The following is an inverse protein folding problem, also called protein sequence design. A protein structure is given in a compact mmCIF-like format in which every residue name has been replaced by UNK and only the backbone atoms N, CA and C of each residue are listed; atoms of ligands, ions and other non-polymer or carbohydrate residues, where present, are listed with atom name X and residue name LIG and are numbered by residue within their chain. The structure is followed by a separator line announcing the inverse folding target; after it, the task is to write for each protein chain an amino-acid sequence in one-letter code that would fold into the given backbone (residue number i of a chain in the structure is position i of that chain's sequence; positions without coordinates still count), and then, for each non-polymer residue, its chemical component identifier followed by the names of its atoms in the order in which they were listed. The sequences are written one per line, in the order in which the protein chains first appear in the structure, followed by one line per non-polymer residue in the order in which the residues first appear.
data_IF_282585096182
#
_entry.id   IF_282585096182
#
_cell.length_a   1.000
_cell.length_b   1.000
_cell.length_c   1.000
_cell.angle_alpha   90.00
_cell.angle_beta   90.00
_cell.angle_gamma   90.00
#
_symmetry.space_group_name_H-M   'P 1'
#
loop_
_entity.id
_entity.type
_entity.pdbx_description
1 polymer ?
#
# COMPACT_ATOMS: atom_id res chain seq x y z
N UNK A 1 56.77 71.41 -7.13
CA UNK A 1 57.22 69.56 -7.27
C UNK A 1 55.92 69.12 -6.94
N UNK A 2 55.27 68.14 -7.91
CA UNK A 2 54.58 67.30 -7.84
C UNK A 2 54.88 66.25 -6.31
N UNK A 3 53.97 66.09 -5.46
CA UNK A 3 54.05 64.58 -4.89
C UNK A 3 52.46 64.22 -4.56
N UNK A 4 52.12 63.01 -5.07
CA UNK A 4 50.92 62.31 -4.91
C UNK A 4 51.19 61.31 -4.23
N UNK A 5 49.68 60.75 -3.28
CA UNK A 5 49.23 59.50 -2.83
C UNK A 5 49.42 59.44 -1.37
N UNK A 6 48.63 59.51 -0.62
CA UNK A 6 48.29 57.71 -0.44
C UNK A 6 46.66 57.78 0.38
N UNK A 7 45.66 57.43 0.03
CA UNK A 7 44.33 57.23 0.93
C UNK A 7 44.68 55.84 1.37
N UNK A 8 45.00 55.54 2.74
CA UNK A 8 44.43 54.00 3.31
C UNK A 8 42.74 54.16 3.15
N UNK A 9 42.33 53.10 2.51
CA UNK A 9 41.04 52.60 2.47
C UNK A 9 41.10 51.23 3.71
N UNK A 10 40.91 51.38 4.67
CA UNK A 10 40.61 49.94 5.72
C UNK A 10 39.45 49.26 5.57
N UNK A 11 39.20 47.99 4.61
CA UNK A 11 38.88 47.33 4.36
C UNK A 11 38.42 46.51 5.43
N UNK A 12 37.50 46.74 6.36
CA UNK A 12 36.62 45.82 7.28
C UNK A 12 36.45 44.57 6.71
N UNK A 13 36.65 43.47 6.67
CA UNK A 13 36.11 42.64 6.05
C UNK A 13 35.23 41.80 7.29
N UNK A 14 34.15 41.88 7.57
CA UNK A 14 33.11 41.37 8.41
C UNK A 14 32.69 39.50 7.99
N UNK A 15 33.55 38.79 8.59
CA UNK A 15 33.85 37.27 8.30
C UNK A 15 32.57 37.16 9.67
N UNK A 16 31.10 36.73 8.30
CA UNK A 16 30.14 36.48 8.66
C UNK A 16 29.93 35.09 8.68
N UNK A 17 30.23 35.06 10.35
CA UNK A 17 30.03 33.20 10.77
C UNK A 17 28.47 33.01 10.68
N UNK A 18 28.26 32.15 9.37
CA UNK A 18 27.24 31.12 9.60
C UNK A 18 27.76 29.95 10.72
N UNK A 19 26.34 30.18 11.41
CA UNK A 19 26.18 29.22 12.45
C UNK A 19 25.53 28.41 11.23
N UNK A 20 25.86 27.53 11.68
CA UNK A 20 25.51 26.14 11.21
C UNK A 20 24.06 25.63 11.53
N UNK A 21 22.93 25.65 10.59
CA UNK A 21 21.75 25.34 10.42
C UNK A 21 21.44 23.95 10.79
N UNK A 22 21.17 23.84 12.20
CA UNK A 22 20.77 22.39 12.67
C UNK A 22 19.40 22.08 12.59
N UNK A 23 18.98 21.09 11.70
CA UNK A 23 17.46 20.93 11.66
C UNK A 23 17.09 19.89 12.09
N UNK A 24 15.26 19.69 12.35
CA UNK A 24 15.07 18.36 13.59
C UNK A 24 13.55 18.47 13.80
N UNK A 25 13.16 16.85 13.71
CA UNK A 25 11.93 16.66 13.97
C UNK A 25 12.16 15.16 14.46
N UNK A 26 10.83 14.75 14.84
CA UNK A 26 10.44 13.80 15.66
C UNK A 26 9.27 13.27 15.43
N UNK A 27 8.82 11.99 15.50
CA UNK A 27 7.58 11.28 15.20
C UNK A 27 7.83 10.20 16.21
N UNK A 28 6.46 9.78 16.69
CA UNK A 28 5.74 8.72 17.87
C UNK A 28 5.45 7.02 17.09
N UNK A 29 5.30 6.39 17.15
CA UNK A 29 4.26 5.20 16.74
C UNK A 29 4.11 4.44 18.21
N UNK A 30 2.79 3.67 18.21
CA UNK A 30 2.81 3.07 19.31
C UNK A 30 2.70 1.55 18.84
N UNK A 31 3.86 0.22 18.65
CA UNK A 31 4.06 -0.69 17.62
C UNK A 31 2.99 -1.38 19.04
N UNK A 32 3.07 -1.63 19.79
CA UNK A 32 1.68 -2.10 20.66
C UNK A 32 1.25 -1.53 21.74
N UNK A 33 -0.11 -2.37 22.18
CA UNK A 33 -1.03 -2.05 23.84
C UNK A 33 0.53 -1.73 24.70
N UNK A 34 0.14 -0.29 25.08
CA UNK A 34 1.38 0.06 26.08
C UNK A 34 3.12 -0.04 25.83
N UNK A 35 2.98 0.22 24.47
CA UNK A 35 4.80 0.56 24.18
C UNK A 35 4.50 1.47 23.21
N UNK A 36 5.55 2.17 22.98
CA UNK A 36 6.16 3.10 22.04
C UNK A 36 7.38 3.27 21.09
N UNK A 37 7.31 3.61 20.43
CA UNK A 37 8.81 4.28 19.48
C UNK A 37 8.42 5.69 19.09
N UNK A 38 9.41 6.12 19.60
CA UNK A 38 9.71 7.33 19.08
C UNK A 38 11.48 7.54 18.35
N UNK A 39 11.28 7.82 17.38
CA UNK A 39 12.22 8.36 16.39
C UNK A 39 12.55 9.82 16.14
N UNK A 40 13.69 10.64 16.89
CA UNK A 40 13.97 11.86 16.39
C UNK A 40 15.02 11.86 15.20
N UNK A 41 15.58 12.60 14.59
CA UNK A 41 17.06 12.67 13.51
C UNK A 41 16.78 14.17 13.86
N UNK A 42 18.00 14.57 13.83
CA UNK A 42 18.69 16.02 13.76
C UNK A 42 19.50 16.10 12.46
N UNK A 43 19.36 16.55 11.23
CA UNK A 43 20.17 16.91 10.00
C UNK A 43 20.95 17.86 10.72
N UNK A 44 22.31 18.36 10.52
CA UNK A 44 23.58 18.56 10.42
C UNK A 44 24.16 19.08 8.79
N UNK A 45 23.71 20.07 8.08
CA UNK A 45 23.73 20.89 6.75
C UNK A 45 24.92 20.76 6.60
N UNK A 46 26.42 21.49 8.15
CA UNK A 46 27.92 21.73 7.72
C UNK A 46 28.38 20.08 7.32
N UNK A 47 27.90 19.52 8.61
CA UNK A 47 28.67 17.91 8.49
C UNK A 47 28.08 16.84 7.63
N UNK A 48 27.61 17.39 7.07
CA UNK A 48 26.57 16.46 5.67
C UNK A 48 25.97 15.29 6.84
N UNK A 49 25.40 15.80 7.50
CA UNK A 49 25.02 14.11 8.55
C UNK A 49 24.05 14.34 9.19
N UNK A 50 23.03 13.11 9.82
CA UNK A 50 21.97 13.14 10.29
C UNK A 50 22.40 12.23 11.45
N UNK A 51 21.67 12.77 12.87
CA UNK A 51 21.90 12.32 13.73
C UNK A 51 20.96 11.75 14.33
N UNK A 52 20.39 10.37 14.49
CA UNK A 52 19.30 9.63 15.19
C UNK A 52 19.10 9.16 16.40
N UNK A 53 18.14 9.33 17.03
CA UNK A 53 17.56 8.88 18.06
C UNK A 53 16.48 8.17 18.46
N UNK A 54 16.44 6.63 18.56
CA UNK A 54 15.25 5.67 18.26
C UNK A 54 14.94 5.24 20.45
N UNK A 55 13.93 5.32 20.70
CA UNK A 55 13.29 5.71 22.26
C UNK A 55 11.78 4.31 21.99
N UNK A 56 12.19 3.22 22.58
CA UNK A 56 11.38 2.48 22.76
C UNK A 56 11.32 2.04 23.71
N UNK A 57 9.68 2.22 24.74
CA UNK A 57 9.37 2.63 25.83
C UNK A 57 8.05 1.49 25.91
N UNK A 58 7.96 0.86 27.58
CA UNK A 58 6.70 -0.59 27.74
C UNK A 58 7.33 -1.85 28.09
N UNK A 59 7.76 -3.06 27.01
CA UNK A 59 8.36 -4.11 27.47
C UNK A 59 10.08 -4.09 26.84
N UNK A 60 10.34 -5.21 27.22
CA UNK A 60 11.83 -5.49 26.71
C UNK A 60 11.49 -5.49 24.93
N UNK A 61 12.33 -5.17 24.63
CA UNK A 61 12.40 -5.54 22.93
C UNK A 61 13.34 -6.20 22.33
N UNK A 62 13.07 -7.21 21.03
CA UNK A 62 13.71 -7.60 20.54
C UNK A 62 15.04 -7.04 19.62
N UNK A 63 14.47 -6.00 18.70
CA UNK A 63 15.42 -5.40 17.85
C UNK A 63 14.24 -4.26 17.39
N UNK A 64 15.30 -3.35 17.25
CA UNK A 64 14.71 -1.91 16.51
C UNK A 64 15.57 -1.52 15.22
N UNK A 65 14.78 -1.22 14.00
CA UNK A 65 15.18 -0.93 12.67
C UNK A 65 15.02 0.80 12.33
N UNK A 66 16.14 0.82 12.03
CA UNK A 66 15.46 2.21 11.27
C UNK A 66 16.36 2.71 9.91
N UNK A 67 15.56 2.92 8.67
CA UNK A 67 16.31 2.77 7.51
C UNK A 67 15.97 4.25 6.70
N UNK A 68 16.93 4.73 6.13
CA UNK A 68 16.96 6.11 5.09
C UNK A 68 16.28 5.63 3.82
N UNK A 69 15.04 6.02 3.63
CA UNK A 69 14.29 6.08 2.12
C UNK A 69 12.52 5.73 2.39
N UNK A 70 12.26 5.50 1.34
CA UNK A 70 10.96 4.68 1.60
C UNK A 70 10.59 3.17 1.48
N UNK A 71 11.65 2.44 1.05
CA UNK A 71 11.21 0.95 1.13
C UNK A 71 12.57 0.11 1.70
N UNK A 72 12.03 -0.89 1.85
CA UNK A 72 13.46 -1.25 2.22
C UNK A 72 14.93 -2.06 1.25
N UNK A 73 14.66 -2.04 0.26
CA UNK A 73 15.23 -2.15 -0.93
C UNK A 73 16.43 -1.25 -1.10
N UNK A 74 17.55 -1.20 -0.98
CA UNK A 74 18.68 -0.18 -0.77
C UNK A 74 18.66 0.99 0.23
N UNK A 75 17.79 0.37 1.00
CA UNK A 75 17.79 1.31 2.20
C UNK A 75 19.10 1.21 2.89
N UNK A 76 19.38 2.63 3.49
CA UNK A 76 20.71 2.64 4.73
C UNK A 76 20.25 2.06 6.06
N UNK A 77 20.14 1.10 6.36
CA UNK A 77 19.32 0.82 7.75
C UNK A 77 20.63 0.80 9.27
N UNK A 78 19.75 1.45 10.17
CA UNK A 78 20.03 1.02 11.33
C UNK A 78 19.37 -0.19 12.07
N UNK A 79 20.13 -1.44 12.36
CA UNK A 79 19.37 -2.50 13.27
C UNK A 79 19.98 -2.20 14.55
N UNK A 80 19.62 -2.45 15.67
CA UNK A 80 19.83 -2.39 17.00
C UNK A 80 19.06 -2.88 18.33
N UNK A 81 19.42 -4.24 18.88
CA UNK A 81 18.87 -5.06 20.15
C UNK A 81 19.50 -5.07 21.11
N UNK A 82 19.08 -4.94 22.19
CA UNK A 82 19.48 -5.34 23.76
C UNK A 82 20.32 -7.09 23.25
N UNK A 83 21.50 -6.95 24.47
CA UNK A 83 22.52 -8.02 24.46
C UNK A 83 22.58 -8.93 26.09
N UNK A 84 22.47 -9.66 26.35
CA UNK A 84 22.13 -10.99 27.77
C UNK A 84 22.86 -10.19 28.23
N UNK A 85 24.17 -9.56 28.13
CA UNK A 85 25.16 -9.15 29.07
C UNK A 85 24.56 -7.03 29.75
N UNK A 86 23.95 -6.70 28.91
CA UNK A 86 22.59 -5.61 28.93
C UNK A 86 23.50 -4.42 28.50
N UNK A 87 24.29 -4.81 27.50
CA UNK A 87 24.05 -3.97 26.43
C UNK A 87 23.38 -3.97 25.34
N UNK A 88 24.00 -2.84 24.44
CA UNK A 88 23.27 -3.05 22.73
C UNK A 88 24.08 -3.19 21.49
N UNK A 89 23.62 -4.17 20.77
CA UNK A 89 24.46 -4.09 19.13
C UNK A 89 23.89 -3.16 18.50
N UNK A 90 24.25 -2.07 17.86
CA UNK A 90 24.12 -1.23 16.64
C UNK A 90 25.03 -2.02 15.37
N UNK A 91 24.60 -2.23 14.41
CA UNK A 91 24.88 -2.48 13.33
C UNK A 91 23.86 -2.40 11.93
N UNK A 92 24.90 -1.90 10.94
CA UNK A 92 24.55 -0.86 9.81
C UNK A 92 24.30 -2.13 9.08
N UNK A 93 23.38 -2.01 8.27
CA UNK A 93 22.41 -2.87 7.33
C UNK A 93 21.65 -2.49 6.11
N UNK A 94 21.73 -3.36 4.75
CA UNK A 94 21.10 -3.23 4.12
C UNK A 94 20.26 -4.35 3.04
N UNK A 95 19.38 -4.34 2.25
CA UNK A 95 19.46 -5.04 1.17
C UNK A 95 18.74 -4.80 -0.15
N UNK A 96 18.61 -5.94 -1.02
CA UNK A 96 18.55 -5.71 -2.58
C UNK A 96 16.93 -5.60 -2.62
N UNK A 97 15.86 -5.89 -1.85
CA UNK A 97 14.83 -6.32 -2.00
C UNK A 97 14.01 -6.30 -0.47
N UNK A 98 12.87 -7.41 -0.19
CA UNK A 98 12.26 -7.29 0.87
C UNK A 98 13.23 -8.70 1.52
N UNK A 99 14.31 -8.99 1.72
CA UNK A 99 14.86 -9.86 2.36
C UNK A 99 15.28 -9.58 3.91
N UNK A 100 15.63 -10.12 4.63
CA UNK A 100 16.63 -9.79 5.67
C UNK A 100 17.89 -9.08 5.50
N UNK A 101 17.89 -7.69 6.03
CA UNK A 101 18.82 -6.66 5.48
C UNK A 101 20.36 -7.51 6.51
N UNK A 102 21.08 -7.24 5.69
CA UNK A 102 22.58 -8.24 6.00
C UNK A 102 23.36 -7.33 6.07
N UNK A 103 24.76 -7.40 6.63
CA UNK A 103 25.94 -6.70 6.99
C UNK A 103 26.61 -6.44 5.84
N UNK A 104 26.50 -7.20 4.76
CA UNK A 104 27.75 -7.25 3.76
C UNK A 104 27.06 -6.61 2.86
N UNK A 105 28.21 -5.68 1.31
CA UNK A 105 27.30 -5.58 0.22
C UNK A 105 26.72 -3.77 0.91
N UNK A 106 27.13 -3.34 2.20
CA UNK A 106 26.81 -2.02 2.25
C UNK A 106 27.61 -1.10 1.26
N UNK A 107 26.55 -0.32 -0.07
CA UNK A 107 27.34 0.37 -0.48
C UNK A 107 26.98 2.19 -0.20
N UNK A 108 26.55 2.21 0.64
CA UNK A 108 26.24 3.91 1.76
C UNK A 108 27.68 3.72 2.71
N UNK A 109 27.70 5.33 2.83
CA UNK A 109 28.47 5.56 3.64
C UNK A 109 28.40 4.73 5.33
N UNK A 110 29.53 4.17 5.62
CA UNK A 110 29.34 3.75 7.16
C UNK A 110 28.98 4.77 8.26
N UNK A 111 27.73 3.79 9.39
CA UNK A 111 27.14 4.68 9.91
C UNK A 111 28.67 4.62 11.13
N UNK A 112 28.12 6.18 12.44
CA UNK A 112 28.96 6.50 13.50
C UNK A 112 27.94 5.99 14.16
N UNK A 113 28.29 4.81 15.30
CA UNK A 113 27.58 4.60 16.74
C UNK A 113 27.53 5.79 17.60
N UNK A 114 27.11 6.08 18.35
CA UNK A 114 26.88 6.92 19.96
C UNK A 114 26.67 5.66 21.01
N UNK A 115 27.32 4.98 21.42
CA UNK A 115 27.67 4.33 22.66
C UNK A 115 27.31 5.11 23.88
N UNK A 116 28.01 6.17 23.96
CA UNK A 116 27.72 6.97 25.15
C UNK A 116 25.92 7.43 25.19
N UNK A 117 25.05 7.48 24.04
CA UNK A 117 23.46 7.40 23.63
C UNK A 117 22.98 7.18 23.72
N UNK A 118 23.07 5.63 23.78
CA UNK A 118 23.23 3.75 23.76
C UNK A 118 22.68 3.08 25.31
N UNK A 119 21.21 2.66 25.22
CA UNK A 119 21.41 2.21 26.35
C UNK A 119 20.10 1.52 26.64
N UNK A 120 20.18 0.43 27.37
CA UNK A 120 19.16 -0.98 27.23
C UNK A 120 18.21 -1.01 29.08
N UNK A 121 17.55 -1.19 29.56
CA UNK A 121 16.82 -1.65 30.64
C UNK A 121 15.25 -2.28 30.58
N UNK A 122 14.69 -2.84 31.41
CA UNK A 122 13.65 -3.51 31.42
C UNK A 122 12.54 -2.91 31.16
N UNK A 123 12.76 -1.26 30.77
CA UNK A 123 11.16 -0.49 30.77
C UNK A 123 11.40 0.20 29.36
N UNK A 124 12.49 0.35 28.81
CA UNK A 124 12.77 1.15 27.75
C UNK A 124 14.51 0.76 27.02
N UNK A 125 14.54 0.90 25.89
CA UNK A 125 15.63 0.81 25.26
C UNK A 125 15.91 1.73 24.10
N UNK A 126 17.22 2.53 24.16
CA UNK A 126 17.27 3.47 23.78
C UNK A 126 18.84 3.33 22.56
N UNK A 127 18.74 4.07 20.86
CA UNK A 127 19.22 4.02 20.13
C UNK A 127 20.04 5.38 19.89
N UNK A 128 21.09 5.74 19.87
CA UNK A 128 21.45 6.33 19.24
C UNK A 128 22.46 6.44 18.11
N UNK A 129 22.73 7.09 16.86
CA UNK A 129 23.29 6.48 15.64
C UNK A 129 23.74 7.85 14.95
N UNK A 130 24.80 8.25 14.09
CA UNK A 130 24.56 9.28 13.01
C UNK A 130 24.70 8.60 11.70
N UNK A 131 24.15 8.88 10.65
CA UNK A 131 24.54 8.75 9.23
C UNK A 131 25.07 9.77 8.38
N UNK A 132 26.32 9.47 7.65
CA UNK A 132 26.64 10.84 6.66
C UNK A 132 25.67 11.05 5.49
N UNK A 133 25.23 11.95 5.39
CA UNK A 133 24.48 11.80 3.62
C UNK A 133 24.96 12.77 3.27
N UNK A 134 24.16 12.71 1.88
CA UNK A 134 24.21 13.75 0.58
C UNK A 134 23.55 14.94 0.81
N UNK A 135 24.18 16.09 -0.25
CA UNK A 135 23.68 17.51 0.04
C UNK A 135 22.36 17.98 -0.15
N UNK A 136 21.81 17.25 -1.35
CA UNK A 136 20.09 16.98 -1.09
C UNK A 136 19.42 16.21 -0.74
N UNK A 137 20.22 15.44 0.37
CA UNK A 137 19.04 14.39 1.43
C UNK A 137 18.33 15.33 1.95
N UNK A 138 17.95 16.18 3.03
CA UNK A 138 17.25 16.98 3.63
C UNK A 138 16.54 17.84 2.88
N UNK A 139 14.93 17.91 3.12
CA UNK A 139 14.10 18.59 2.62
C UNK A 139 12.69 18.41 3.83
N UNK A 140 11.72 19.06 3.37
CA UNK A 140 10.29 19.20 4.17
C UNK A 140 9.97 17.59 3.79
N UNK A 141 10.11 16.83 3.96
CA UNK A 141 9.39 15.35 2.86
C UNK A 141 10.64 14.40 3.07
N UNK A 142 11.54 14.22 4.10
CA UNK A 142 12.52 13.29 3.46
C UNK A 142 11.95 12.08 4.16
N UNK A 143 12.05 11.10 3.32
CA UNK A 143 11.37 9.91 3.69
C UNK A 143 12.32 8.43 4.69
N UNK A 144 11.75 7.70 5.66
CA UNK A 144 12.48 7.43 6.34
C UNK A 144 11.64 5.35 6.92
N UNK A 145 11.82 4.59 7.02
CA UNK A 145 11.42 3.36 7.56
C UNK A 145 11.48 3.21 8.02
N UNK A 146 10.94 2.61 9.33
CA UNK A 146 11.22 2.07 11.00
C UNK A 146 10.28 0.30 11.03
N UNK A 147 11.11 -0.62 11.83
CA UNK A 147 10.42 -1.50 12.05
C UNK A 147 11.17 -2.71 13.33
N UNK A 148 10.07 -3.13 14.10
CA UNK A 148 10.61 -3.57 15.53
C UNK A 148 10.08 -5.21 15.47
N UNK A 149 10.74 -5.51 16.26
CA UNK A 149 10.48 -7.46 16.83
C UNK A 149 10.75 -7.36 17.93
N UNK A 150 9.48 -8.48 18.58
CA UNK A 150 9.75 -8.63 19.84
C UNK A 150 11.04 -9.95 20.19
N UNK A 151 11.71 -10.67 19.23
CA UNK A 151 12.62 -11.67 18.92
C UNK A 151 13.66 -11.29 18.76
N UNK A 152 14.97 -11.38 19.79
CA UNK A 152 16.43 -10.80 19.42
C UNK A 152 16.92 -11.77 18.71
N UNK A 153 17.81 -11.03 17.94
CA UNK A 153 18.98 -12.06 17.46
C UNK A 153 19.23 -12.93 18.12
N UNK A 154 20.07 -13.73 17.32
CA UNK A 154 20.41 -15.33 17.92
C UNK A 154 21.93 -15.34 19.07
N UNK A 155 22.30 -13.69 18.61
CA UNK A 155 23.74 -13.47 19.31
C UNK A 155 24.02 -12.02 19.47
N UNK A 156 25.27 -11.40 20.19
CA UNK A 156 25.66 -10.28 19.81
C UNK A 156 26.15 -9.54 19.05
N UNK A 157 26.55 -10.29 17.89
CA UNK A 157 27.08 -10.31 16.36
C UNK A 157 26.48 -9.33 15.36
N UNK A 158 26.97 -7.93 14.98
CA UNK A 158 26.31 -7.23 14.46
C UNK A 158 25.85 -7.99 13.12
N UNK A 159 26.61 -8.44 12.85
CA UNK A 159 25.77 -9.94 11.24
C UNK A 159 24.85 -10.82 11.53
N UNK A 160 24.44 -10.90 12.84
CA UNK A 160 23.34 -11.96 13.15
C UNK A 160 22.22 -12.12 12.66
N UNK A 161 21.90 -12.62 12.37
CA UNK A 161 20.06 -13.04 11.13
C UNK A 161 19.08 -12.68 12.11
N UNK A 162 18.29 -11.42 11.39
CA UNK A 162 17.51 -10.85 11.98
C UNK A 162 16.06 -12.15 12.00
N UNK A 163 15.37 -12.01 12.71
CA UNK A 163 14.02 -12.47 12.30
C UNK A 163 12.99 -11.66 11.84
N UNK A 164 11.95 -11.54 10.86
CA UNK A 164 11.04 -10.41 10.05
C UNK A 164 10.45 -10.01 11.69
N UNK A 165 10.25 -8.38 11.28
CA UNK A 165 9.92 -7.55 12.46
C UNK A 165 8.09 -8.05 12.25
N UNK A 166 7.57 -7.82 13.44
CA UNK A 166 5.87 -8.02 13.70
C UNK A 166 5.15 -6.72 13.59
N UNK A 167 6.23 -5.12 13.82
CA UNK A 167 5.43 -4.24 13.41
C UNK A 167 6.82 -3.25 12.64
N UNK A 168 5.94 -2.81 12.00
CA UNK A 168 7.00 -1.01 10.86
C UNK A 168 5.91 -0.31 10.00
N UNK A 169 6.78 0.57 10.02
CA UNK A 169 5.87 1.79 9.39
C UNK A 169 7.00 2.74 8.47
N UNK A 170 6.56 3.86 8.80
CA UNK A 170 6.51 4.87 7.38
C UNK A 170 7.20 6.27 8.36
N UNK A 171 8.30 6.59 8.33
CA UNK A 171 8.09 8.18 8.77
C UNK A 171 9.02 9.54 7.73
N UNK A 172 8.12 10.64 7.73
CA UNK A 172 8.55 11.25 7.45
C UNK A 172 8.63 12.73 7.44
N UNK A 173 10.30 12.87 7.58
CA UNK A 173 10.87 14.29 8.69
C UNK A 173 10.79 15.36 8.09
N UNK A 174 10.89 16.11 8.75
CA UNK A 174 10.86 17.80 8.06
C UNK A 174 12.12 18.50 8.26
N UNK A 175 13.12 18.32 7.45
CA UNK A 175 14.49 18.73 8.05
C UNK A 175 14.51 20.21 7.99
N UNK A 176 13.20 20.93 7.54
CA UNK A 176 13.30 22.46 7.31
C UNK A 176 13.00 23.19 8.65
N UNK A 177 12.47 22.67 9.69
CA UNK A 177 12.01 22.59 10.46
C UNK A 177 13.59 23.01 11.57
N UNK A 178 13.77 23.96 12.31
CA UNK A 178 14.43 24.60 13.17
C UNK A 178 14.78 23.87 14.52
N UNK A 179 15.70 23.58 15.02
CA UNK A 179 16.36 22.68 16.49
C UNK A 179 15.21 23.55 17.48
N UNK A 180 14.32 23.45 18.20
CA UNK A 180 14.18 23.89 19.39
C UNK A 180 15.05 24.06 20.26
N UNK A 181 15.40 24.80 20.33
CA UNK A 181 16.71 24.95 21.56
C UNK A 181 15.97 24.71 22.90
N UNK A 182 15.73 23.59 23.60
CA UNK A 182 15.12 23.86 25.12
C UNK A 182 15.83 24.44 26.01
N UNK A 183 15.38 25.74 26.13
CA UNK A 183 16.36 27.17 27.01
C UNK A 183 15.00 26.57 28.37
N UNK A 184 15.69 26.15 29.01
CA UNK A 184 15.32 26.45 30.37
C UNK A 184 13.46 26.67 31.25
N UNK A 185 13.14 25.11 31.64
CA UNK A 185 11.91 24.73 32.62
C UNK A 185 12.12 25.75 33.45
N UNK A 186 11.33 27.30 33.33
CA UNK A 186 10.36 27.66 34.12
C UNK A 186 9.14 28.28 33.74
N UNK A 187 7.92 27.05 34.00
CA UNK A 187 6.58 27.38 34.59
C UNK A 187 6.04 28.08 36.26
N UNK A 188 5.54 29.02 36.53
CA UNK A 188 4.12 28.82 36.17
C UNK A 188 3.66 29.80 35.69
N UNK A 189 2.62 30.27 34.92
CA UNK A 189 1.54 31.08 34.65
C UNK A 189 0.12 30.68 34.31
N UNK A 190 -0.94 30.06 34.97
CA UNK A 190 -2.52 29.92 33.98
C UNK A 190 -3.47 30.93 33.46
N UNK A 191 -3.72 30.94 32.92
CA UNK A 191 -4.92 31.88 32.36
C UNK A 191 -5.85 30.80 31.16
N UNK A 192 -6.68 30.23 31.53
CA UNK A 192 -8.12 29.77 31.31
C UNK A 192 -8.54 30.08 29.74
N UNK A 193 -9.56 29.45 29.51
CA UNK A 193 -10.88 29.70 28.36
C UNK A 193 -10.92 29.47 26.78
N UNK A 194 -11.08 27.82 26.51
CA UNK A 194 -11.29 27.27 25.53
C UNK A 194 -11.90 25.83 25.59
N UNK A 195 -13.05 25.88 25.47
CA UNK A 195 -13.96 24.81 25.52
C UNK A 195 -13.89 24.32 23.87
N UNK A 196 -13.29 23.34 23.77
CA UNK A 196 -13.70 22.15 22.74
C UNK A 196 -13.68 20.79 22.99
N UNK A 197 -14.58 19.88 23.17
CA UNK A 197 -14.97 18.55 23.14
C UNK A 197 -13.92 17.53 22.90
N UNK A 198 -12.91 16.81 23.44
CA UNK A 198 -12.12 15.87 23.17
C UNK A 198 -13.31 14.69 23.20
N UNK A 199 -13.64 14.23 21.83
CA UNK A 199 -13.89 13.08 21.14
C UNK A 199 -13.12 12.45 20.95
N UNK A 200 -11.95 11.75 22.06
CA UNK A 200 -10.79 10.81 21.48
C UNK A 200 -11.27 9.28 20.73
N UNK A 201 -11.11 9.51 19.65
CA UNK A 201 -11.09 8.48 18.56
C UNK A 201 -9.83 8.65 17.97
N UNK A 202 -8.61 8.27 18.68
CA UNK A 202 -7.34 8.19 17.79
C UNK A 202 -7.18 7.24 16.63
N UNK A 203 -7.79 7.07 16.05
CA UNK A 203 -7.69 6.45 14.80
C UNK A 203 -5.87 6.07 13.97
N UNK A 204 -5.04 5.34 14.52
CA UNK A 204 -4.32 5.70 13.28
C UNK A 204 -3.85 5.93 12.15
N UNK A 205 -3.53 6.98 11.76
CA UNK A 205 -3.34 8.10 10.65
C UNK A 205 -2.43 7.61 9.63
N UNK A 206 -2.77 6.72 8.79
CA UNK A 206 -1.85 6.03 8.06
C UNK A 206 -1.52 7.48 6.74
N UNK A 207 -0.47 7.74 6.48
CA UNK A 207 0.18 8.87 5.89
C UNK A 207 -0.55 9.08 4.97
N UNK A 208 -1.47 9.83 4.21
CA UNK A 208 -1.57 9.91 2.68
C UNK A 208 -0.80 10.35 1.70
N UNK A 209 -0.66 9.43 0.92
CA UNK A 209 0.60 9.31 0.06
C UNK A 209 0.22 9.51 -1.55
N UNK A 210 -0.16 10.86 -2.23
CA UNK A 210 -0.72 11.53 -3.43
C UNK A 210 0.70 11.92 -4.41
N UNK A 211 1.45 11.57 -4.06
CA UNK A 211 2.77 12.00 -5.00
C UNK A 211 2.76 11.16 -6.00
N UNK A 212 2.59 11.60 -7.01
CA UNK A 212 2.71 10.92 -8.12
C UNK A 212 3.97 11.15 -9.25
N UNK A 213 4.98 11.08 -8.39
CA UNK A 213 6.24 11.10 -9.03
C UNK A 213 6.90 10.17 -8.86
N UNK A 214 6.18 9.49 -7.86
CA UNK A 214 6.70 8.03 -7.49
C UNK A 214 5.65 6.91 -8.37
N UNK A 215 6.54 6.29 -9.25
CA UNK A 215 6.29 4.95 -9.77
C UNK A 215 5.19 4.27 -9.21
N UNK A 216 5.53 3.56 -7.88
CA UNK A 216 4.66 2.84 -7.65
C UNK A 216 3.17 3.46 -7.43
N UNK A 217 2.81 4.64 -6.71
CA UNK A 217 1.48 5.18 -6.85
C UNK A 217 0.88 5.58 -8.12
N UNK A 218 1.22 5.74 -9.46
CA UNK A 218 1.18 5.92 -10.54
C UNK A 218 0.58 4.61 -10.72
N UNK A 219 1.14 3.82 -10.69
CA UNK A 219 0.90 2.00 -11.44
C UNK A 219 -0.39 1.96 -10.12
N UNK A 220 -0.46 1.76 -8.32
CA UNK A 220 -1.82 2.11 -7.95
C UNK A 220 -2.88 2.75 -8.61
N UNK A 221 -2.51 4.15 -8.93
CA UNK A 221 -3.83 4.57 -9.09
C UNK A 221 -4.16 4.03 -10.11
N UNK A 222 -3.36 3.84 -11.63
CA UNK A 222 -3.81 3.06 -12.77
C UNK A 222 -4.66 1.63 -12.24
N UNK A 223 -4.35 0.94 -11.55
CA UNK A 223 -4.65 -0.37 -11.44
C UNK A 223 -6.40 -0.05 -10.74
N UNK A 224 -6.77 0.91 -9.67
CA UNK A 224 -7.91 1.25 -9.27
C UNK A 224 -8.46 1.52 -10.18
N UNK A 225 -8.49 2.65 -11.07
CA UNK A 225 -9.06 2.99 -12.15
C UNK A 225 -9.83 2.29 -13.26
N UNK A 226 -8.47 1.25 -13.65
CA UNK A 226 -9.16 0.43 -14.75
C UNK A 226 -9.67 -0.60 -14.29
N UNK A 227 -9.63 -1.45 -12.50
CA UNK A 227 -10.71 -2.32 -12.07
C UNK A 227 -11.74 -1.92 -11.60
N UNK A 228 -11.94 -0.58 -11.49
CA UNK A 228 -12.98 0.29 -10.82
C UNK A 228 -14.19 0.10 -12.46
N UNK A 229 -13.27 0.54 -13.74
CA UNK A 229 -13.97 0.41 -14.70
C UNK A 229 -14.45 -0.96 -15.23
N UNK A 230 -13.46 -2.08 -14.87
CA UNK A 230 -13.91 -3.07 -15.03
C UNK A 230 -15.05 -4.22 -14.47
N UNK A 231 -14.78 -3.63 -13.15
CA UNK A 231 -15.75 -4.14 -12.06
C UNK A 231 -17.08 -4.07 -11.50
N UNK A 232 -16.92 -2.10 -11.59
CA UNK A 232 -18.20 -1.48 -11.77
C UNK A 232 -18.87 -1.06 -13.00
N UNK A 233 -18.66 -0.98 -13.88
CA UNK A 233 -18.94 -0.90 -15.50
C UNK A 233 -19.06 -2.62 -16.28
N UNK A 234 -18.01 -2.59 -17.06
CA UNK A 234 -18.06 -4.20 -17.41
C UNK A 234 -18.81 -5.36 -17.32
N UNK A 235 -18.34 -5.66 -16.21
CA UNK A 235 -18.95 -6.76 -15.52
C UNK A 235 -20.41 -6.72 -15.00
N UNK A 236 -20.90 -6.04 -14.65
CA UNK A 236 -22.14 -5.76 -14.19
C UNK A 236 -23.19 -5.43 -15.49
N UNK A 237 -22.32 -4.88 -16.48
CA UNK A 237 -23.47 -4.44 -17.50
C UNK A 237 -23.29 -5.71 -18.31
N UNK A 238 -22.37 -6.72 -17.81
CA UNK A 238 -21.93 -8.03 -19.01
C UNK A 238 -23.03 -9.02 -18.11
N UNK A 239 -23.40 -9.06 -17.27
CA UNK A 239 -23.94 -9.79 -15.68
C UNK A 239 -25.99 -9.46 -16.47
N UNK A 240 -26.20 -8.13 -16.15
CA UNK A 240 -27.57 -7.51 -16.89
C UNK A 240 -27.99 -7.91 -18.15
N UNK A 241 -26.92 -7.72 -19.16
CA UNK A 241 -27.37 -7.76 -21.02
C UNK A 241 -27.14 -9.64 -20.95
N UNK A 242 -26.83 -10.50 -20.06
CA UNK A 242 -26.75 -11.79 -19.79
C UNK A 242 -28.28 -12.17 -19.60
N UNK A 243 -28.72 -11.30 -18.55
CA UNK A 243 -30.50 -11.66 -18.15
C UNK A 243 -31.06 -10.80 -19.22
N UNK A 244 -31.44 -9.63 -19.31
CA UNK A 244 -32.47 -9.05 -20.03
C UNK A 244 -32.02 -9.44 -21.60
N UNK A 245 -31.16 -9.82 -21.95
CA UNK A 245 -30.82 -9.77 -23.71
C UNK A 245 -31.33 -10.62 -23.97
N UNK A 246 -31.39 -12.08 -23.40
CA UNK A 246 -32.04 -13.10 -23.71
C UNK A 246 -33.89 -12.60 -24.06
N UNK A 247 -34.80 -11.96 -23.71
CA UNK A 247 -35.77 -11.74 -23.76
C UNK A 247 -36.00 -11.03 -24.56
N UNK A 248 -35.00 -9.41 -24.91
CA UNK A 248 -35.09 -7.96 -25.32
C UNK A 248 -34.87 -8.28 -26.88
N UNK A 249 -33.65 -9.18 -26.84
CA UNK A 249 -32.88 -8.82 -28.14
C UNK A 249 -31.92 -10.64 -28.38
N UNK A 250 -33.01 -11.21 -28.87
CA UNK A 250 -32.67 -12.74 -28.06
C UNK A 250 -31.81 -13.40 -29.65
N UNK A 251 -31.31 -12.40 -30.38
CA UNK A 251 -30.83 -12.95 -31.60
C UNK A 251 -29.21 -12.54 -31.64
N UNK A 252 -28.91 -11.23 -30.78
CA UNK A 252 -27.65 -10.33 -30.82
C UNK A 252 -26.80 -10.89 -29.10
N UNK A 253 -27.54 -10.76 -28.58
CA UNK A 253 -27.76 -10.77 -26.54
C UNK A 253 -25.83 -11.34 -26.69
N UNK A 254 -25.80 -12.76 -27.06
CA UNK A 254 -25.12 -13.53 -26.43
C UNK A 254 -23.61 -12.75 -27.19
N UNK A 255 -23.64 -12.00 -28.19
CA UNK A 255 -22.38 -11.69 -28.89
C UNK A 255 -22.15 -10.71 -28.04
N UNK A 256 -23.26 -8.95 -27.88
CA UNK A 256 -22.90 -8.32 -27.40
C UNK A 256 -22.32 -9.09 -25.58
N UNK A 257 -22.84 -9.56 -25.10
CA UNK A 257 -22.58 -10.03 -23.70
C UNK A 257 -20.96 -10.84 -23.69
N UNK A 258 -20.29 -11.50 -24.78
CA UNK A 258 -19.29 -11.83 -25.09
C UNK A 258 -18.10 -10.97 -25.30
N UNK A 259 -18.22 -10.05 -25.77
CA UNK A 259 -17.73 -8.34 -26.43
C UNK A 259 -17.46 -7.88 -24.77
N UNK A 260 -18.49 -7.76 -24.56
CA UNK A 260 -18.34 -6.48 -23.19
C UNK A 260 -17.87 -7.60 -21.66
N UNK A 261 -17.58 -8.94 -21.73
CA UNK A 261 -17.05 -9.93 -20.40
C UNK A 261 -15.77 -10.12 -21.29
N UNK A 262 -15.12 -9.61 -22.33
CA UNK A 262 -13.88 -10.17 -23.01
C UNK A 262 -13.05 -9.24 -23.05
N UNK A 263 -13.91 -7.68 -23.18
CA UNK A 263 -12.97 -6.55 -22.70
C UNK A 263 -13.40 -6.49 -20.87
N UNK A 264 -13.87 -6.74 -20.59
CA UNK A 264 -14.07 -6.86 -18.65
C UNK A 264 -12.23 -7.47 -18.42
N UNK A 265 -12.46 -9.12 -19.10
CA UNK A 265 -11.55 -9.74 -18.66
C UNK A 265 -9.93 -9.36 -19.17
N UNK A 266 -9.51 -8.97 -20.16
CA UNK A 266 -8.92 -7.79 -20.71
C UNK A 266 -8.28 -6.93 -19.68
N UNK A 267 -9.30 -5.78 -19.67
CA UNK A 267 -8.79 -4.91 -18.30
C UNK A 267 -8.38 -5.70 -16.93
N UNK A 268 -9.24 -6.52 -16.79
CA UNK A 268 -9.00 -7.16 -15.04
C UNK A 268 -7.52 -7.77 -15.37
N UNK A 269 -7.30 -8.44 -16.57
CA UNK A 269 -5.67 -8.65 -16.08
C UNK A 269 -4.62 -7.50 -16.39
N UNK A 270 -4.60 -6.86 -17.36
CA UNK A 270 -4.28 -5.61 -17.47
C UNK A 270 -3.83 -4.75 -15.62
N UNK A 271 -5.05 -4.79 -15.15
CA UNK A 271 -5.23 -4.22 -13.68
C UNK A 271 -4.51 -5.08 -13.21
N UNK A 272 -4.90 -6.37 -12.99
CA UNK A 272 -4.20 -7.18 -12.22
C UNK A 272 -2.59 -7.18 -12.30
N UNK A 273 -2.17 -7.38 -13.34
CA UNK A 273 -0.73 -6.95 -13.53
C UNK A 273 0.24 -5.61 -12.92
N UNK A 274 -1.34 -4.77 -13.13
CA UNK A 274 -0.25 -3.14 -12.43
C UNK A 274 -0.59 -2.98 -11.14
N UNK A 275 -1.31 -3.64 -10.65
CA UNK A 275 -1.43 -4.40 -9.22
C UNK A 275 -0.23 -5.16 -8.78
N UNK A 276 0.25 -6.27 -8.99
CA UNK A 276 1.16 -7.01 -8.83
C UNK A 276 2.08 -6.05 -9.33
N UNK A 277 2.70 -5.14 -10.57
CA UNK A 277 4.03 -4.30 -10.58
C UNK A 277 3.80 -3.40 -9.68
N UNK A 278 2.67 -2.67 -9.46
CA UNK A 278 2.62 -1.62 -8.04
C UNK A 278 3.56 -2.44 -6.30
N UNK A 279 3.32 -3.29 -6.04
CA UNK A 279 3.60 -4.48 -5.13
C UNK A 279 5.41 -4.40 -5.16
N UNK A 280 5.16 -4.86 -6.33
CA UNK A 280 6.78 -5.10 -6.77
C UNK A 280 7.73 -3.57 -6.71
N UNK A 281 6.98 -2.62 -7.33
CA UNK A 281 7.83 -1.15 -7.43
C UNK A 281 8.28 -0.94 -6.39
N UNK A 282 6.97 -0.95 -5.26
CA UNK A 282 6.45 -0.41 -3.79
C UNK A 282 7.52 -1.36 -2.85
N UNK A 283 8.52 -2.56 -3.59
CA UNK A 283 8.95 -2.88 -2.37
C UNK A 283 7.84 -3.36 -1.01
N UNK A 284 6.82 -3.86 -1.45
CA UNK A 284 5.78 -4.80 -0.61
C UNK A 284 6.00 -6.23 -0.84
N UNK A 285 6.06 -7.08 0.32
CA UNK A 285 5.59 -8.57 -0.21
C UNK A 285 4.05 -8.74 -1.02
N UNK A 286 4.36 -10.13 -1.96
CA UNK A 286 3.31 -10.28 -2.79
C UNK A 286 2.05 -11.09 -2.19
N UNK A 287 1.14 -10.92 -2.01
CA UNK A 287 0.16 -11.90 -1.85
C UNK A 287 -0.08 -12.12 -0.11
N UNK A 288 0.39 -11.02 0.47
CA UNK A 288 0.61 -11.17 2.18
C UNK A 288 -1.10 -10.45 2.52
N UNK A 289 -1.55 -9.24 1.93
CA UNK A 289 -2.81 -9.02 2.70
C UNK A 289 -4.26 -9.60 1.94
N UNK A 290 -5.07 -9.28 3.01
CA UNK A 290 -6.78 -10.05 2.33
C UNK A 290 -6.60 -9.50 1.22
N UNK A 291 -6.61 -8.30 0.39
CA UNK A 291 -7.39 -7.81 -0.82
C UNK A 291 -6.14 -8.39 -1.53
N UNK A 292 -5.00 -8.58 -1.55
CA UNK A 292 -4.13 -9.63 -2.95
C UNK A 292 -4.37 -11.13 -2.14
N UNK A 293 -4.77 -11.39 -1.94
CA UNK A 293 -5.21 -13.24 -1.79
C UNK A 293 -6.26 -13.04 -2.17
N UNK A 294 -7.59 -12.46 -1.93
CA UNK A 294 -8.81 -12.74 -2.81
C UNK A 294 -8.63 -12.14 -3.90
N UNK A 295 -7.75 -10.93 -4.30
CA UNK A 295 -7.56 -10.85 -5.28
C UNK A 295 -7.25 -11.60 -6.68
N UNK A 296 -6.40 -12.47 -5.84
CA UNK A 296 -5.24 -13.49 -6.88
C UNK A 296 -6.37 -14.69 -7.10
N UNK A 297 -7.34 -15.08 -6.01
CA UNK A 297 -8.21 -16.14 -6.08
C UNK A 297 -9.82 -15.54 -7.19
N UNK A 298 -9.82 -14.64 -7.35
CA UNK A 298 -10.82 -13.57 -8.00
C UNK A 298 -10.31 -13.54 -9.56
N UNK A 299 -8.92 -13.49 -9.54
CA UNK A 299 -8.52 -13.06 -10.79
C UNK A 299 -8.35 -14.31 -11.66
N UNK A 300 -7.50 -15.56 -11.19
CA UNK A 300 -8.05 -17.33 -11.18
C UNK A 300 -9.20 -17.56 -11.88
N UNK A 301 -10.32 -17.57 -10.73
CA UNK A 301 -11.67 -17.53 -11.04
C UNK A 301 -12.24 -16.72 -12.29
N UNK A 302 -11.67 -15.80 -12.88
CA UNK A 302 -12.78 -14.75 -13.68
C UNK A 302 -11.43 -15.58 -15.30
N UNK A 303 -10.07 -16.01 -15.12
CA UNK A 303 -9.66 -16.87 -16.19
C UNK A 303 -10.91 -18.25 -16.14
N UNK A 304 -11.06 -18.73 -15.40
CA UNK A 304 -11.97 -20.03 -15.65
C UNK A 304 -12.96 -19.35 -16.05
N UNK A 305 -14.18 -18.93 -15.65
CA UNK A 305 -15.10 -18.37 -16.20
C UNK A 305 -15.10 -18.03 -17.50
N UNK A 306 -13.70 -17.53 -17.76
CA UNK A 306 -14.37 -16.85 -19.36
C UNK A 306 -13.86 -18.21 -20.42
N UNK A 307 -12.78 -19.18 -19.63
CA UNK A 307 -12.62 -20.24 -20.80
C UNK A 307 -13.88 -21.05 -20.67
N UNK A 308 -14.32 -20.99 -19.37
CA UNK A 308 -15.56 -22.47 -19.08
C UNK A 308 -16.73 -21.81 -20.04
N UNK A 309 -16.70 -20.37 -19.80
CA UNK A 309 -18.24 -19.42 -20.66
C UNK A 309 -17.99 -19.89 -22.25
N UNK A 310 -16.81 -20.43 -22.93
CA UNK A 310 -16.33 -19.99 -24.26
C UNK A 310 -16.72 -21.52 -24.74
N UNK A 311 -16.06 -22.63 -23.44
CA UNK A 311 -16.42 -23.96 -24.19
C UNK A 311 -17.45 -24.64 -24.01
N UNK A 312 -17.73 -24.04 -23.05
CA UNK A 312 -19.80 -24.24 -22.83
C UNK A 312 -20.37 -24.02 -23.62
N UNK A 313 -20.49 -22.79 -24.46
CA UNK A 313 -20.71 -22.50 -25.76
C UNK A 313 -20.56 -23.29 -26.88
N UNK A 314 -19.19 -23.48 -26.72
CA UNK A 314 -18.95 -24.54 -27.92
C UNK A 314 -19.67 -26.06 -27.91
N UNK A 315 -19.44 -26.32 -26.81
CA UNK A 315 -19.99 -27.74 -26.60
C UNK A 315 -21.39 -27.94 -26.38
N UNK A 316 -22.37 -27.06 -26.18
CA UNK A 316 -23.74 -26.98 -26.10
C UNK A 316 -24.30 -26.83 -27.97
N UNK A 317 -23.63 -25.85 -28.58
CA UNK A 317 -23.82 -26.20 -30.14
C UNK A 317 -23.31 -27.32 -30.74
N UNK A 318 -22.61 -27.90 -30.16
CA UNK A 318 -22.24 -29.12 -31.54
C UNK A 318 -22.92 -30.31 -30.79
N UNK A 319 -23.24 -30.69 -29.49
CA UNK A 319 -23.21 -31.76 -28.59
C UNK A 319 -24.53 -31.30 -27.71
N UNK A 320 -25.28 -30.48 -27.88
CA UNK A 320 -26.26 -30.03 -27.05
C UNK A 320 -26.61 -30.14 -25.19
N UNK A 321 -25.26 -29.92 -24.72
CA UNK A 321 -25.04 -30.31 -23.27
C UNK A 321 -25.27 -28.67 -22.70
N UNK A 322 -26.54 -28.84 -22.18
CA UNK A 322 -26.98 -27.73 -21.85
C UNK A 322 -26.59 -27.38 -20.04
N UNK A 323 -26.00 -28.24 -19.78
CA UNK A 323 -25.61 -28.92 -18.04
C UNK A 323 -24.07 -27.69 -17.93
N UNK A 324 -23.43 -27.90 -18.95
CA UNK A 324 -22.22 -27.43 -18.67
C UNK A 324 -22.36 -25.32 -18.50
N UNK A 325 -23.25 -24.96 -18.50
CA UNK A 325 -23.74 -23.54 -18.62
C UNK A 325 -23.80 -23.31 -17.29
N UNK A 326 -24.56 -24.45 -15.97
CA UNK A 326 -24.90 -23.83 -14.78
C UNK A 326 -23.58 -23.30 -13.71
N UNK A 327 -22.29 -24.20 -14.14
CA UNK A 327 -21.50 -23.76 -13.59
C UNK A 327 -20.59 -22.43 -14.07
N UNK A 328 -20.82 -21.59 -15.40
CA UNK A 328 -20.90 -20.52 -15.84
C UNK A 328 -21.46 -19.84 -15.07
N UNK A 329 -22.38 -19.96 -14.62
CA UNK A 329 -23.79 -18.78 -13.87
C UNK A 329 -23.22 -19.00 -12.49
N UNK A 330 -23.13 -19.90 -12.03
CA UNK A 330 -22.87 -20.38 -10.43
C UNK A 330 -21.22 -19.59 -10.23
N UNK A 331 -20.24 -19.52 -10.64
CA UNK A 331 -19.21 -18.83 -10.98
C UNK A 331 -19.34 -17.56 -11.09
N UNK A 332 -19.73 -17.07 -11.97
CA UNK A 332 -20.01 -15.48 -12.09
C UNK A 332 -20.74 -14.83 -11.33
N UNK A 333 -22.13 -15.82 -10.66
CA UNK A 333 -22.69 -14.95 -9.54
C UNK A 333 -21.58 -14.90 -7.92
N UNK A 334 -21.16 -15.62 -7.76
CA UNK A 334 -20.15 -15.86 -6.90
C UNK A 334 -18.77 -14.56 -6.78
N UNK A 335 -18.34 -14.86 -8.30
CA UNK A 335 -17.26 -13.64 -8.45
C UNK A 335 -18.30 -12.14 -7.99
N UNK A 336 -19.32 -11.83 -8.46
CA UNK A 336 -20.01 -10.15 -8.55
C UNK A 336 -20.97 -10.27 -7.19
N UNK A 337 -21.46 -11.39 -6.90
CA UNK A 337 -22.57 -10.96 -5.79
C UNK A 337 -22.00 -11.24 -4.25
N UNK A 338 -20.88 -12.40 -4.54
CA UNK A 338 -20.37 -12.83 -3.25
C UNK A 338 -18.98 -11.79 -2.71
N UNK A 339 -18.35 -12.07 -4.06
CA UNK A 339 -16.53 -11.65 -3.40
C UNK A 339 -16.59 -9.91 -3.80
N UNK A 340 -17.04 -9.63 -4.99
CA UNK A 340 -16.62 -8.04 -5.44
C UNK A 340 -16.76 -6.89 -4.49
N UNK A 341 -18.00 -6.71 -3.97
CA UNK A 341 -18.36 -5.62 -2.49
C UNK A 341 -16.60 -5.83 -1.63
N UNK A 342 -16.57 -6.89 -1.37
CA UNK A 342 -15.41 -7.32 0.07
C UNK A 342 -14.13 -6.87 -0.83
N UNK A 343 -13.53 -7.24 -2.19
CA UNK A 343 -12.79 -7.00 -2.73
C UNK A 343 -12.25 -5.42 -2.87
N UNK A 344 -13.49 -5.12 -3.52
CA UNK A 344 -13.48 -3.66 -3.50
C UNK A 344 -13.38 -2.52 -2.34
N UNK A 345 -13.65 -3.13 -1.47
CA UNK A 345 -13.58 -2.32 0.00
C UNK A 345 -12.16 -2.51 0.69
N UNK A 346 -11.64 -3.91 0.81
CA UNK A 346 -10.35 -4.39 1.18
C UNK A 346 -9.03 -3.47 0.46
N UNK A 347 -9.68 -3.01 -1.04
CA UNK A 347 -8.63 -2.54 -1.83
C UNK A 347 -8.93 -0.82 -1.68
N UNK A 348 -9.63 -0.23 -0.94
CA UNK A 348 -9.54 1.05 -0.62
C UNK A 348 -8.98 1.38 0.61
N UNK A 349 -9.41 0.40 1.45
CA UNK A 349 -8.57 0.71 3.14
C UNK A 349 -7.29 0.20 2.95
N UNK A 350 -6.45 -0.50 2.23
CA UNK A 350 -5.44 -0.34 1.87
C UNK A 350 -4.37 1.16 0.83
N UNK A 351 -5.90 1.75 0.05
CA UNK A 351 -5.05 2.96 -0.85
C UNK A 351 -4.72 4.03 0.31
N UNK A 352 -3.10 4.46 0.07
CA UNK A 352 -2.52 5.75 0.88
C UNK A 352 -3.27 6.69 0.62
N UNK A 353 -4.52 6.56 -0.81
CA UNK A 353 -4.92 7.94 -1.14
C UNK A 353 -5.79 8.07 -0.25
N UNK A 354 -6.35 7.66 0.72
CA UNK A 354 -7.54 7.60 1.40
C UNK A 354 -8.59 8.66 0.43
N UNK A 355 -9.51 7.99 -0.66
CA UNK A 355 -10.35 8.78 -0.57
C UNK A 355 -11.36 8.96 0.38
N UNK A 356 -12.67 10.18 0.43
CA UNK A 356 -13.35 10.37 0.97
C UNK A 356 -14.21 8.84 1.61
N UNK A 357 -14.23 8.39 2.85
CA UNK A 357 -14.98 6.91 3.56
C UNK A 357 -16.22 6.92 2.70
N UNK A 358 -17.02 7.86 2.59
CA UNK A 358 -18.26 7.79 2.08
C UNK A 358 -18.22 6.92 0.42
N UNK A 359 -17.09 6.94 -0.18
CA UNK A 359 -16.85 6.29 -1.31
C UNK A 359 -17.02 4.61 -1.50
N UNK A 360 -16.36 3.65 -0.44
CA UNK A 360 -16.47 2.57 0.14
C UNK A 360 -17.68 2.20 1.26
N UNK A 361 -17.88 2.99 2.12
CA UNK A 361 -19.06 2.98 3.00
C UNK A 361 -20.15 2.93 2.10
N UNK A 362 -20.52 4.32 1.51
CA UNK A 362 -22.09 4.23 0.81
C UNK A 362 -22.26 4.29 -0.12
N UNK A 363 -21.03 5.30 -1.00
CA UNK A 363 -21.41 5.07 -2.68
C UNK A 363 -21.43 3.33 -3.16
N UNK A 364 -20.73 2.73 -2.86
CA UNK A 364 -19.90 1.62 -3.51
C UNK A 364 -21.25 0.14 -3.39
N UNK A 365 -21.86 0.30 -1.73
CA UNK A 365 -22.80 -1.07 -1.32
C UNK A 365 -24.19 0.29 -2.29
N UNK A 366 -24.51 1.36 -2.18
CA UNK A 366 -25.50 1.81 -3.05
C UNK A 366 -25.58 1.16 -4.38
N UNK A 367 -24.65 1.40 -4.84
CA UNK A 367 -24.16 1.09 -6.13
C UNK A 367 -24.51 -0.35 -6.37
N UNK A 368 -23.64 -1.08 -5.52
CA UNK A 368 -23.89 -2.61 -5.32
C UNK A 368 -25.33 -3.17 -5.28
N UNK A 369 -25.68 -2.63 -4.85
CA UNK A 369 -27.70 -2.79 -3.93
C UNK A 369 -28.60 -3.08 -5.32
N UNK A 370 -28.16 -1.60 -5.71
CA UNK A 370 -29.13 -1.50 -6.72
C UNK A 370 -28.84 -2.20 -8.78
N UNK A 371 -27.79 -2.96 -8.84
CA UNK A 371 -27.47 -3.44 -9.65
C UNK A 371 -28.05 -5.15 -9.12
N UNK A 372 -27.39 -5.55 -7.86
CA UNK A 372 -28.44 -6.94 -7.69
C UNK A 372 -30.08 -6.43 -7.73
N UNK A 373 -30.75 -5.46 -7.06
CA UNK A 373 -32.19 -5.57 -7.50
C UNK A 373 -32.71 -5.41 -8.91
N UNK A 374 -31.08 -4.91 -9.92
CA UNK A 374 -31.64 -4.97 -11.24
C UNK A 374 -31.61 -6.43 -11.57
N UNK A 375 -30.60 -7.22 -11.19
CA UNK A 375 -30.64 -8.57 -11.55
C UNK A 375 -31.83 -9.20 -11.11
N UNK A 376 -32.20 -9.11 -10.21
CA UNK A 376 -33.38 -10.11 -9.31
C UNK A 376 -34.38 -9.79 -9.87
N UNK A 377 -34.73 -8.69 -10.10
CA UNK A 377 -35.93 -8.33 -11.30
C UNK A 377 -35.97 -8.81 -12.72
N UNK A 378 -34.84 -8.77 -12.84
CA UNK A 378 -34.88 -9.91 -14.14
C UNK A 378 -35.46 -10.98 -14.04
N UNK A 379 -35.61 -11.89 -13.03
CA UNK A 379 -36.01 -12.78 -12.61
C UNK A 379 -37.58 -13.22 -12.67
N UNK A 380 -38.24 -12.22 -13.22
CA UNK A 380 -39.49 -12.20 -13.38
C UNK A 380 -39.57 -12.42 -14.87
N UNK A 381 -38.60 -12.48 -15.82
CA UNK A 381 -38.71 -12.46 -17.26
C UNK A 381 -38.43 -14.07 -17.35
N UNK A 382 -38.26 -15.13 -16.32
CA UNK A 382 -37.60 -16.55 -16.19
C UNK A 382 -38.81 -17.55 -17.71
N UNK A 383 -40.07 -16.81 -17.01
CA UNK A 383 -41.29 -18.20 -17.48
C UNK A 383 -41.32 -17.38 -19.41
N UNK A 384 -41.37 -16.23 -19.30
CA UNK A 384 -40.98 -15.84 -20.68
C UNK A 384 -40.08 -16.43 -21.37
N UNK A 385 -38.86 -16.30 -21.13
CA UNK A 385 -37.57 -16.75 -21.77
C UNK A 385 -37.60 -18.05 -21.90
N UNK A 386 -38.15 -18.89 -20.77
CA UNK A 386 -38.27 -20.49 -21.15
C UNK A 386 -38.93 -20.59 -22.72
N UNK A 387 -40.54 -19.81 -22.14
CA UNK A 387 -41.83 -20.09 -23.41
C UNK A 387 -41.12 -19.70 -25.04
N UNK A 388 -40.25 -18.90 -24.74
CA UNK A 388 -39.63 -18.18 -26.01
C UNK A 388 -38.50 -19.48 -26.51
N UNK A 389 -37.76 -20.07 -25.81
CA UNK A 389 -36.91 -20.95 -25.98
C UNK A 389 -37.51 -22.22 -26.18
N UNK A 390 -39.13 -22.61 -25.94
CA UNK A 390 -39.41 -23.91 -26.46
C UNK A 390 -40.15 -23.83 -27.75
N UNK A 391 -40.53 -21.91 -27.75
CA UNK A 391 -41.07 -22.00 -29.39
C UNK A 391 -40.02 -21.57 -30.76
N UNK A 392 -38.59 -21.31 -30.41
CA UNK A 392 -37.67 -21.50 -30.71
C UNK A 392 -37.28 -23.01 -31.37
N UNK A 393 -37.00 -23.89 -30.88
CA UNK A 393 -37.00 -25.46 -30.78
C UNK A 393 -37.70 -26.39 -31.54
N UNK A 394 -39.11 -25.41 -31.77
CA UNK A 394 -40.38 -26.08 -32.31
C UNK A 394 -40.15 -25.75 -33.58
N UNK A 395 -39.87 -24.52 -33.76
CA UNK A 395 -39.51 -23.95 -34.76
C UNK A 395 -38.15 -24.62 -35.49
N UNK A 396 -36.91 -25.26 -35.37
CA UNK A 396 -36.64 -26.39 -35.87
C UNK A 396 -36.45 -27.35 -36.84
N UNK A 397 -36.99 -27.88 -38.17
CA UNK A 397 -37.77 -28.92 -38.86
C UNK A 397 -36.78 -29.86 -38.47
N UNK A 398 -37.28 -31.33 -38.05
CA UNK A 398 -36.37 -32.36 -38.22
C UNK A 398 -36.15 -32.93 -39.83
N UNK A 399 -35.06 -31.53 -40.35
CA UNK A 399 -34.66 -32.46 -41.18
C UNK A 399 -33.38 -33.65 -41.10
N UNK A 400 -33.70 -34.66 -41.06
CA UNK A 400 -33.09 -36.04 -41.68
C UNK A 400 -33.73 -37.59 -40.64
N UNK A 401 -34.69 -38.09 -41.38
CA UNK A 401 -35.18 -39.39 -41.27
C UNK A 401 -36.39 -39.97 -42.19
N UNK A 402 -36.13 -40.05 -43.45
CA UNK A 402 -36.96 -40.64 -44.16
C UNK A 402 -35.82 -41.51 -45.02
N UNK A 403 -35.53 -42.22 -44.92
CA UNK A 403 -34.74 -43.66 -45.63
C UNK A 403 -35.92 -44.21 -45.78
N UNK A 404 -36.55 -44.62 -47.10
CA UNK A 404 -38.07 -45.03 -47.27
C UNK A 404 -37.07 -46.23 -48.07
N UNK A 405 -37.73 -47.16 -48.15
CA UNK A 405 -37.08 -48.97 -47.77
C UNK A 405 -35.85 -49.45 -48.93
#
# INVERSE_FOLDING_TARGET
MKICKSAILSALTLATYSRAAKFGDRSCSSPATSSQLCVSAIYDDEALSVKYKAEYTGSSIGWIGVGQGEQMAGANMMVGWPTPDGKVTLSQRTTSSHFPPTAQQITAKSFIPDVAGTSTNSSATVLSWTFPVAADFASAKTAHIWAVSAVNPSSADASASLTKHNHRGFIIFDFTKPLETATNSSQPAQSDSGTSSSTSSTQEQIPKIRDLSLRPVRLFLAHVIIMSIAWMGLVPAGILIGRYGRTYFSSSWFKIHRAVQISAVVLITIGFALGVSGVTDAGIPHFDTAHQKLGLAMFILVIIQAFWGQIGHVLNRSKNIRLLNYPHIVIGTVLFFGLSLWQIRLGLDLWLWQPPKAVGDVFFPIWFGLITAAWLLGMILLPRQVKQGQDDREKIPLSTGSASP
#
